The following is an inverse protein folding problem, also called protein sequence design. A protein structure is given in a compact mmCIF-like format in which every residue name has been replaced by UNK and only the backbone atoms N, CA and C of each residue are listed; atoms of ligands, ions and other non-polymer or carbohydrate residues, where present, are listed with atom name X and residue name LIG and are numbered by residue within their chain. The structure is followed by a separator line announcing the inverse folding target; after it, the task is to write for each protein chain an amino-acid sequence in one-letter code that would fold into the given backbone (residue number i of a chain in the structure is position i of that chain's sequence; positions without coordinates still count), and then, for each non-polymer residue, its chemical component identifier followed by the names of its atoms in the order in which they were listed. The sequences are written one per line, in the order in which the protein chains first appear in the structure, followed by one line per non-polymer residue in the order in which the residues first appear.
data_IF_974645411952
#
_entry.id   IF_974645411952
#
_cell.length_a   1.000
_cell.length_b   1.000
_cell.length_c   1.000
_cell.angle_alpha   90.00
_cell.angle_beta   90.00
_cell.angle_gamma   90.00
#
_symmetry.space_group_name_H-M   'P 1'
#
loop_
_entity.id
_entity.type
_entity.pdbx_description
1 polymer ?
#
# COMPACT_ATOMS: atom_id res chain seq x y z
N UNK A 1 -5.03 -3.77 -2.45
CA UNK A 1 -5.62 -4.43 -3.46
C UNK A 1 -5.18 -3.64 -4.90
N UNK A 2 -5.44 -2.28 -4.54
CA UNK A 2 -5.09 -1.54 -5.71
C UNK A 2 -3.69 -1.21 -5.95
N UNK A 3 -2.79 -1.11 -4.71
CA UNK A 3 -1.41 -1.15 -4.66
C UNK A 3 -0.36 -2.20 -5.43
N UNK A 4 -1.36 -2.94 -5.50
CA UNK A 4 -1.08 -4.38 -5.96
C UNK A 4 -1.31 -4.37 -7.65
N UNK A 5 -1.81 -3.99 -8.03
CA UNK A 5 -2.51 -3.65 -9.51
C UNK A 5 -1.83 -2.69 -10.40
N UNK A 6 -1.57 -1.65 -9.49
CA UNK A 6 -0.38 -0.69 -10.13
C UNK A 6 0.78 -1.25 -9.79
N UNK A 7 1.29 -2.03 -9.22
CA UNK A 7 2.66 -2.56 -9.19
C UNK A 7 2.83 -3.82 -10.58
N UNK A 8 1.58 -4.58 -10.62
CA UNK A 8 1.31 -5.11 -11.53
C UNK A 8 1.31 -4.61 -13.02
N UNK A 9 1.23 -3.41 -13.36
CA UNK A 9 0.86 -2.76 -14.87
C UNK A 9 -0.24 -3.02 -15.28
N UNK A 10 -1.17 -3.20 -14.54
CA UNK A 10 -2.51 -3.39 -15.00
C UNK A 10 -3.17 -2.44 -15.83
N UNK A 11 -3.92 -1.74 -16.91
CA UNK A 11 -4.24 -0.77 -17.19
C UNK A 11 -5.12 -0.67 -16.73
N UNK A 12 -5.95 -1.40 -17.01
CA UNK A 12 -7.74 -1.38 -16.08
C UNK A 12 -8.53 -2.22 -15.64
N UNK A 13 -9.24 -2.40 -14.95
CA UNK A 13 -9.95 -2.63 -13.67
C UNK A 13 -11.45 -2.87 -13.97
N UNK A 14 -11.92 -3.81 -13.85
CA UNK A 14 -13.67 -3.73 -13.91
C UNK A 14 -13.92 -4.56 -12.38
N UNK A 15 -14.79 -4.11 -11.86
CA UNK A 15 -14.95 -4.07 -10.28
C UNK A 15 -16.96 -4.06 -10.60
N UNK A 16 -17.30 -5.17 -9.60
CA UNK A 16 -18.67 -5.02 -9.28
C UNK A 16 -19.01 -4.34 -8.03
N UNK A 17 -19.13 -4.67 -6.64
CA UNK A 17 -19.46 -3.98 -5.73
C UNK A 17 -18.08 -2.98 -5.48
N UNK A 18 -18.57 -1.86 -5.11
CA UNK A 18 -17.52 -0.75 -4.50
C UNK A 18 -17.20 -0.72 -3.04
N UNK A 19 -16.53 0.14 -2.82
CA UNK A 19 -16.05 0.25 -1.36
C UNK A 19 -16.89 0.55 0.21
N UNK A 20 -17.92 1.30 -0.65
CA UNK A 20 -19.32 1.73 0.37
C UNK A 20 -20.02 0.40 0.32
N UNK A 21 -20.21 -0.53 -0.66
CA UNK A 21 -20.87 -1.66 -0.34
C UNK A 21 -20.13 -2.74 0.34
N UNK A 22 -18.86 -2.52 0.22
CA UNK A 22 -18.12 -3.88 1.26
C UNK A 22 -17.99 -2.70 2.54
N UNK A 23 -18.18 -1.44 3.04
CA UNK A 23 -18.41 -0.67 4.32
C UNK A 23 -19.56 -0.79 5.45
N UNK A 24 -20.91 -1.14 4.10
CA UNK A 24 -22.04 -1.50 4.49
C UNK A 24 -21.99 -2.26 5.46
N UNK A 25 -21.18 -3.85 5.17
CA UNK A 25 -21.47 -4.87 5.78
C UNK A 25 -19.95 -5.28 6.63
N UNK A 26 -19.45 -4.21 7.07
CA UNK A 26 -18.66 -4.24 7.96
C UNK A 26 -17.01 -4.31 7.41
N UNK A 27 -16.45 -4.56 6.07
CA UNK A 27 -15.16 -4.36 5.73
C UNK A 27 -14.91 -3.12 6.02
N UNK A 28 -13.23 -3.20 5.96
CA UNK A 28 -12.54 -1.83 6.44
C UNK A 28 -11.90 -1.10 5.25
N UNK A 29 -12.73 -1.32 4.30
CA UNK A 29 -12.03 -0.50 2.78
C UNK A 29 -12.03 0.90 2.70
N UNK A 30 -13.21 1.71 3.22
CA UNK A 30 -13.35 3.09 3.65
C UNK A 30 -12.54 3.29 4.44
N UNK A 31 -12.25 2.91 5.56
CA UNK A 31 -11.23 3.33 6.87
C UNK A 31 -9.63 2.89 5.65
N UNK A 32 -9.39 1.83 5.54
CA UNK A 32 -8.13 1.65 4.62
C UNK A 32 -7.77 3.26 3.91
N UNK A 33 -8.75 3.94 3.23
CA UNK A 33 -8.59 4.98 1.59
C UNK A 33 -8.40 6.33 2.56
N UNK A 34 -9.30 6.26 3.69
CA UNK A 34 -9.04 7.49 4.79
C UNK A 34 -7.32 7.63 5.92
N UNK A 35 -7.16 5.87 5.85
CA UNK A 35 -6.07 6.22 6.65
C UNK A 35 -4.63 6.80 5.61
N UNK A 36 -4.90 5.92 4.30
CA UNK A 36 -3.84 6.62 3.27
C UNK A 36 -3.95 8.28 2.79
N UNK A 37 -5.07 8.87 2.93
CA UNK A 37 -5.34 10.21 2.85
C UNK A 37 -4.59 10.55 4.19
N UNK A 38 -4.35 10.70 5.14
CA UNK A 38 -4.07 10.90 6.48
C UNK A 38 -5.48 11.21 6.94
N UNK A 39 -7.04 10.90 6.53
CA UNK A 39 -8.02 11.33 7.07
C UNK A 39 -8.86 11.22 8.26
N UNK A 40 -8.49 9.72 8.16
CA UNK A 40 -8.96 8.78 9.14
C UNK A 40 -9.08 9.83 10.78
N UNK A 41 -9.90 9.46 11.40
CA UNK A 41 -10.38 10.26 12.58
C UNK A 41 -9.24 8.79 13.75
N UNK A 42 -9.79 8.17 13.23
CA UNK A 42 -9.33 6.53 14.38
C UNK A 42 -8.24 5.94 14.13
N UNK A 43 -7.61 6.58 15.20
CA UNK A 43 -5.95 4.94 14.98
C UNK A 43 -6.00 3.52 14.93
N UNK A 44 -6.76 3.14 14.48
CA UNK A 44 -6.77 1.43 14.01
C UNK A 44 -5.45 0.92 14.25
N UNK A 45 -4.54 1.46 13.75
CA UNK A 45 -2.78 0.80 13.51
C UNK A 45 -2.08 1.69 14.01
N UNK A 46 -1.03 1.52 14.68
CA UNK A 46 0.30 2.36 15.52
C UNK A 46 1.37 1.79 14.44
N UNK A 47 1.77 3.00 14.00
CA UNK A 47 2.50 2.77 12.71
C UNK A 47 4.46 3.13 13.27
N UNK A 48 5.46 2.69 13.72
CA UNK A 48 6.57 3.09 13.87
C UNK A 48 7.87 2.45 13.39
N UNK A 49 8.97 3.49 12.89
CA UNK A 49 10.15 3.10 11.75
C UNK A 49 11.37 2.51 12.87
N UNK A 50 12.11 1.23 12.35
CA UNK A 50 12.93 0.92 13.56
C UNK A 50 13.80 0.68 12.67
N UNK A 51 15.22 0.94 13.14
CA UNK A 51 16.75 0.51 12.40
C UNK A 51 16.76 0.85 10.84
N UNK A 52 15.98 2.18 10.57
CA UNK A 52 16.12 3.23 9.80
C UNK A 52 17.52 2.88 8.71
N UNK A 53 18.70 3.32 9.53
CA UNK A 53 19.59 3.52 9.04
C UNK A 53 20.43 2.27 8.13
N UNK A 54 20.35 1.12 9.16
CA UNK A 54 20.24 -0.35 8.46
C UNK A 54 19.90 -0.90 8.25
N UNK A 55 18.39 -0.89 7.29
CA UNK A 55 17.44 -1.20 6.55
C UNK A 55 17.76 -0.58 5.41
N UNK A 56 18.20 0.98 5.55
CA UNK A 56 18.46 1.85 3.80
C UNK A 56 19.88 1.10 2.99
N UNK A 57 20.67 -0.17 3.47
CA UNK A 57 21.86 -0.37 3.09
C UNK A 57 20.91 -1.72 2.44
N UNK A 58 20.25 -1.94 2.61
CA UNK A 58 19.45 -2.68 1.42
C UNK A 58 19.25 -1.84 0.34
N UNK A 59 18.68 -0.89 0.23
CA UNK A 59 18.50 -0.41 -0.88
C UNK A 59 19.72 0.24 -1.74
N UNK A 60 20.65 0.46 -1.21
CA UNK A 60 22.12 0.55 -1.72
C UNK A 60 22.76 -0.81 -2.31
N UNK A 61 22.33 -1.72 -1.79
CA UNK A 61 22.62 -2.90 -2.57
C UNK A 61 22.04 -3.20 -3.26
N UNK A 62 20.98 -2.89 -3.75
CA UNK A 62 19.32 -3.19 -4.55
C UNK A 62 20.00 -2.12 -6.13
N UNK A 63 20.66 -1.13 -5.80
CA UNK A 63 20.98 -0.45 -6.39
C UNK A 63 22.08 -0.46 -7.32
N UNK A 64 23.46 -1.19 -6.78
CA UNK A 64 24.68 -1.40 -7.21
C UNK A 64 23.90 -2.85 -7.44
N UNK A 65 23.34 -3.77 -7.31
CA UNK A 65 22.88 -4.73 -8.96
C UNK A 65 23.09 -4.41 -10.29
N UNK A 66 23.77 -5.36 -10.28
CA UNK A 66 23.77 -4.68 -11.99
C UNK A 66 22.99 -5.69 -12.96
N UNK A 67 22.17 -6.37 -12.75
CA UNK A 67 21.51 -7.55 -13.03
C UNK A 67 19.84 -7.12 -12.34
N UNK A 68 19.17 -6.06 -11.95
CA UNK A 68 18.29 -6.23 -11.69
C UNK A 68 17.53 -4.98 -12.65
N UNK A 69 16.23 -5.65 -12.08
CA UNK A 69 14.75 -4.97 -13.43
C UNK A 69 13.97 -4.21 -12.49
N UNK A 70 14.13 -2.79 -12.98
CA UNK A 70 12.92 -2.23 -12.30
C UNK A 70 11.62 -2.37 -12.79
N UNK A 71 10.46 -1.70 -11.67
CA UNK A 71 9.18 -2.32 -11.20
C UNK A 71 8.54 -0.79 -11.22
#
# INVERSE_FOLDING_TARGET
CLAAIIWAGIPKVYYGANRKDAESIGFADNYIYEYIKGTATEKKVSVRSLHRRECLQLFEQWMKKEDKVMY
#
